data_IF_894240647825
#
_entry.id   IF_894240647825
#
_cell.length_a   1.000
_cell.length_b   1.000
_cell.length_c   1.000
_cell.angle_alpha   90.00
_cell.angle_beta   90.00
_cell.angle_gamma   90.00
#
_symmetry.space_group_name_H-M   'P 1'
#
loop_
_entity.id
_entity.type
_entity.pdbx_description
1 polymer ?
#
# COMPACT_ATOMS: atom_id res chain seq x y z
N UNK A 1 -9.72 31.87 4.92
CA UNK A 1 -9.41 30.87 4.16
C UNK A 1 -8.84 30.48 3.73
N UNK A 2 -7.71 29.47 4.52
CA UNK A 2 -6.63 28.81 3.96
C UNK A 2 -7.09 27.84 2.43
N UNK A 3 -5.87 28.52 1.53
CA UNK A 3 -6.24 27.75 0.05
C UNK A 3 -5.75 26.86 0.18
N UNK A 4 -6.82 25.45 -0.22
CA UNK A 4 -6.13 23.93 -0.29
C UNK A 4 -4.87 23.99 -1.67
N UNK A 5 -3.60 23.06 -0.82
CA UNK A 5 -2.73 22.61 -1.89
C UNK A 5 -3.97 21.38 -2.84
N UNK A 6 -2.73 21.07 -4.36
CA UNK A 6 -3.01 19.95 -4.72
C UNK A 6 -3.35 19.00 -3.50
N UNK A 7 -2.01 18.50 -2.90
CA UNK A 7 -1.87 17.32 -1.89
C UNK A 7 -3.09 17.37 -1.28
N UNK A 8 -3.54 18.15 -1.00
CA UNK A 8 -4.91 18.57 0.37
C UNK A 8 -6.28 17.81 -0.70
N UNK A 9 -6.47 18.14 -1.94
CA UNK A 9 -7.45 17.35 -2.87
C UNK A 9 -7.13 16.25 -2.96
N UNK A 10 -5.96 15.55 -3.24
CA UNK A 10 -6.16 14.08 -3.66
C UNK A 10 -6.39 12.82 -2.07
N UNK A 11 -5.28 13.94 -1.12
CA UNK A 11 -6.17 13.49 0.57
C UNK A 11 -7.13 13.49 0.42
N UNK A 12 -7.71 14.37 -0.01
CA UNK A 12 -9.80 14.05 0.59
C UNK A 12 -10.26 13.02 -0.38
N UNK A 13 -9.78 13.34 -1.74
CA UNK A 13 -10.02 11.92 -2.86
C UNK A 13 -9.64 10.59 -2.12
N UNK A 14 -8.68 10.26 -1.87
CA UNK A 14 -8.84 9.10 -1.04
C UNK A 14 -9.17 8.50 0.38
N UNK A 15 -10.05 10.14 0.93
CA UNK A 15 -10.86 9.54 2.05
C UNK A 15 -12.36 9.47 1.55
N UNK A 16 -12.69 10.23 0.39
CA UNK A 16 -14.06 9.90 -0.34
C UNK A 16 -14.22 8.83 -0.62
N UNK A 17 -12.91 7.96 -1.52
CA UNK A 17 -13.00 6.83 -2.52
C UNK A 17 -12.99 5.48 -1.01
N UNK A 18 -12.27 6.05 -0.08
CA UNK A 18 -12.70 4.95 0.85
C UNK A 18 -13.84 4.48 1.76
N UNK A 19 -14.58 6.09 1.72
CA UNK A 19 -15.85 6.11 2.75
C UNK A 19 -16.95 5.94 1.66
N UNK A 20 -16.99 6.13 0.01
CA UNK A 20 -17.75 6.40 -0.58
C UNK A 20 -17.79 5.63 -1.85
N UNK A 21 -16.95 5.17 -2.18
CA UNK A 21 -16.40 4.44 -3.39
C UNK A 21 -15.90 5.61 -4.57
N UNK A 22 -15.97 4.32 -5.82
CA UNK A 22 -15.70 5.60 -6.80
C UNK A 22 -16.67 6.80 -7.68
N UNK A 23 -18.04 6.03 -6.58
CA UNK A 23 -19.21 7.26 -7.15
C UNK A 23 -19.10 8.25 -6.33
N UNK A 24 -18.48 8.63 -5.05
CA UNK A 24 -18.04 9.75 -4.45
C UNK A 24 -17.06 10.69 -4.73
N UNK A 25 -16.33 10.10 -5.91
CA UNK A 25 -15.24 10.80 -6.73
C UNK A 25 -15.87 11.91 -7.51
N UNK A 26 -16.78 12.58 -7.87
CA UNK A 26 -16.92 13.78 -8.49
C UNK A 26 -16.82 14.86 -7.43
N UNK A 27 -17.10 16.00 -8.77
CA UNK A 27 -16.36 17.44 -7.90
C UNK A 27 -17.46 18.06 -7.09
N UNK A 28 -18.24 17.68 -6.99
CA UNK A 28 -19.56 18.27 -6.02
C UNK A 28 -19.24 17.61 -4.46
N UNK A 29 -18.47 16.18 -4.31
CA UNK A 29 -18.34 15.55 -3.00
C UNK A 29 -17.05 16.28 -2.60
N UNK A 30 -16.13 16.80 -3.41
CA UNK A 30 -14.64 16.98 -2.98
C UNK A 30 -14.70 18.33 -2.83
N UNK A 31 -15.66 19.75 -3.37
CA UNK A 31 -15.89 20.68 -2.85
C UNK A 31 -16.77 21.12 -1.28
N UNK A 32 -17.51 19.99 -1.55
CA UNK A 32 -17.76 19.40 0.21
C UNK A 32 -17.52 19.26 1.21
N UNK A 33 -16.17 18.28 0.76
CA UNK A 33 -15.55 17.12 1.63
C UNK A 33 -14.61 18.79 2.12
N UNK A 34 -14.33 19.56 1.42
CA UNK A 34 -13.31 20.37 1.62
C UNK A 34 -13.65 21.35 2.08
N UNK A 35 -15.05 21.87 2.17
CA UNK A 35 -15.27 23.60 2.41
C UNK A 35 -15.08 24.79 1.51
N UNK A 36 -14.70 24.40 -0.18
CA UNK A 36 -14.09 25.39 -0.86
C UNK A 36 -14.98 25.53 -2.18
N UNK A 37 -14.78 26.50 -3.14
CA UNK A 37 -15.60 26.53 -3.74
C UNK A 37 -14.97 26.09 -5.31
N UNK A 38 -16.07 25.95 -6.42
CA UNK A 38 -15.71 25.28 -7.89
C UNK A 38 -14.55 26.34 -8.46
N UNK A 39 -14.81 26.95 -8.50
CA UNK A 39 -13.39 28.06 -9.13
C UNK A 39 -12.12 27.62 -8.38
N UNK A 40 -11.75 27.14 -7.05
CA UNK A 40 -10.67 26.51 -6.07
C UNK A 40 -10.40 25.28 -6.66
N UNK A 41 -11.35 24.29 -7.51
CA UNK A 41 -11.04 22.89 -7.77
C UNK A 41 -10.11 22.83 -9.59
N UNK A 42 -10.76 23.77 -10.17
CA UNK A 42 -9.79 24.85 -11.47
C UNK A 42 -8.85 25.02 -11.62
N UNK A 43 -8.21 25.70 -10.53
CA UNK A 43 -7.21 26.33 -10.09
C UNK A 43 -6.20 24.92 -9.99
N UNK A 44 -6.36 23.45 -9.94
CA UNK A 44 -5.34 22.65 -9.97
C UNK A 44 -5.64 21.60 -10.73
N UNK A 45 -6.58 21.24 -11.30
CA UNK A 45 -7.00 20.34 -12.16
C UNK A 45 -7.99 20.77 -13.49
N UNK A 46 -7.90 20.59 -14.52
CA UNK A 46 -8.55 20.87 -16.14
C UNK A 46 -9.64 20.21 -15.77
N UNK A 47 -10.06 19.34 -15.12
CA UNK A 47 -11.53 18.62 -15.02
C UNK A 47 -11.34 16.54 -14.11
N UNK A 48 -12.65 16.58 -14.03
CA UNK A 48 -12.78 15.38 -13.32
C UNK A 48 -11.85 14.33 -13.73
N UNK A 49 -11.45 14.20 -15.23
CA UNK A 49 -10.99 13.24 -15.76
C UNK A 49 -9.26 12.92 -15.28
N UNK A 50 -8.77 14.92 -15.73
CA UNK A 50 -7.68 15.12 -15.26
C UNK A 50 -7.44 14.79 -13.14
N UNK A 51 -8.10 15.02 -12.92
CA UNK A 51 -7.91 14.93 -11.32
C UNK A 51 -8.00 13.58 -11.04
N UNK A 52 -8.60 12.55 -11.55
CA UNK A 52 -8.84 10.99 -11.71
C UNK A 52 -7.40 10.34 -11.41
N UNK A 53 -6.94 10.92 -12.79
CA UNK A 53 -5.41 10.50 -12.95
C UNK A 53 -4.49 11.00 -12.25
N UNK A 54 -4.21 11.90 -12.06
CA UNK A 54 -3.50 12.84 -10.85
C UNK A 54 -3.47 12.12 -9.22
N UNK A 55 -4.79 11.31 -9.24
CA UNK A 55 -5.21 10.80 -8.08
C UNK A 55 -4.63 9.53 -8.01
N UNK A 56 -4.81 8.86 -9.19
CA UNK A 56 -4.01 7.32 -9.09
C UNK A 56 -2.56 7.45 -9.13
N UNK A 57 -1.72 8.72 -9.98
CA UNK A 57 -0.42 8.43 -9.28
C UNK A 57 0.29 8.95 -7.64
N UNK A 58 -1.36 9.51 -6.85
CA UNK A 58 -1.14 9.68 -6.08
C UNK A 58 -1.00 8.79 -5.06
N UNK A 59 -1.91 7.75 -5.10
CA UNK A 59 -2.08 6.80 -4.59
C UNK A 59 -1.24 5.48 -4.81
N UNK A 60 -0.65 5.17 -6.42
CA UNK A 60 1.03 4.74 -6.52
C UNK A 60 1.98 5.19 -5.07
N UNK A 61 1.97 6.21 -5.49
CA UNK A 61 3.34 6.87 -4.48
C UNK A 61 2.94 6.66 -2.97
N UNK A 62 1.67 7.05 -2.47
CA UNK A 62 1.36 6.48 -1.01
C UNK A 62 0.95 5.03 -0.42
N UNK A 63 0.76 4.32 -1.82
CA UNK A 63 0.38 2.84 -1.43
C UNK A 63 2.05 2.16 -1.82
N UNK A 64 2.54 2.47 -2.27
CA UNK A 64 3.78 1.79 -2.41
C UNK A 64 5.14 2.61 -2.04
N UNK A 65 5.40 3.46 -2.61
CA UNK A 65 6.63 4.75 -2.83
C UNK A 65 7.06 5.14 -1.52
N UNK A 66 6.15 5.82 -1.22
CA UNK A 66 5.98 6.52 0.77
C UNK A 66 6.33 5.45 2.05
N UNK A 67 6.03 4.00 1.16
CA UNK A 67 6.31 2.48 2.28
C UNK A 67 7.65 2.41 2.41
N UNK A 68 8.13 1.90 1.16
CA UNK A 68 9.21 1.61 0.64
C UNK A 68 10.04 2.57 1.73
N UNK A 69 9.93 3.99 1.42
CA UNK A 69 10.82 5.14 1.80
C UNK A 69 11.21 5.13 3.28
N UNK A 70 10.13 4.13 4.05
CA UNK A 70 10.05 4.17 5.33
C UNK A 70 10.95 2.80 5.44
N UNK A 71 11.79 2.37 4.97
CA UNK A 71 12.59 0.76 5.24
C UNK A 71 13.85 1.41 4.84
N UNK A 72 15.50 0.83 5.56
CA UNK A 72 16.19 1.22 5.66
C UNK A 72 16.37 -0.21 4.87
N UNK A 73 16.77 0.48 3.48
CA UNK A 73 17.78 -0.90 2.50
C UNK A 73 19.04 -1.52 3.01
N UNK A 74 19.53 -0.21 3.69
CA UNK A 74 21.08 -1.25 4.40
C UNK A 74 20.74 -1.94 5.37
N UNK A 75 19.82 -2.30 5.86
CA UNK A 75 19.62 -3.37 7.01
C UNK A 75 19.72 -4.85 6.33
N UNK A 76 19.83 -5.90 7.22
CA UNK A 76 19.40 -6.79 6.78
C UNK A 76 17.21 -7.59 6.72
N UNK A 77 17.18 -8.34 5.15
CA UNK A 77 15.91 -8.29 4.79
C UNK A 77 15.17 -8.60 5.76
N UNK A 78 15.62 -9.54 6.99
CA UNK A 78 14.07 -9.82 8.42
C UNK A 78 13.92 -8.56 9.39
N UNK A 79 15.19 -7.36 9.04
CA UNK A 79 14.43 -5.81 9.94
C UNK A 79 13.91 -5.25 8.96
N UNK A 80 14.08 -5.28 7.69
CA UNK A 80 13.50 -4.81 6.41
C UNK A 80 11.94 -5.64 6.11
N UNK A 81 11.89 -6.39 6.55
CA UNK A 81 10.05 -6.92 6.88
C UNK A 81 9.68 -6.67 8.16
N UNK A 82 10.48 -6.39 9.30
CA UNK A 82 10.00 -5.66 10.78
C UNK A 82 9.44 -4.43 10.22
N UNK A 83 10.78 -3.38 9.55
CA UNK A 83 10.01 -2.22 9.23
C UNK A 83 9.10 -1.72 8.67
N UNK A 84 8.86 -2.48 7.36
CA UNK A 84 7.73 -2.89 6.43
C UNK A 84 6.00 -3.12 7.24
N UNK A 85 6.41 -3.80 8.58
CA UNK A 85 5.30 -4.37 9.20
C UNK A 85 4.60 -3.32 9.70
N UNK A 86 5.63 -2.12 10.39
CA UNK A 86 5.51 -1.11 11.06
C UNK A 86 4.43 -0.01 10.04
N UNK A 87 5.22 0.28 9.39
CA UNK A 87 5.01 0.88 7.93
C UNK A 87 3.66 0.76 7.50
N UNK A 88 3.50 -0.47 7.33
CA UNK A 88 1.34 -0.70 7.16
C UNK A 88 0.75 -0.88 7.87
N UNK A 89 1.31 -0.83 9.66
CA UNK A 89 0.21 -0.78 10.62
C UNK A 89 0.07 0.45 10.78
N UNK A 90 0.69 1.57 10.44
CA UNK A 90 0.35 2.78 10.88
C UNK A 90 -0.75 3.39 9.77
N UNK A 91 -1.27 3.00 8.38
CA UNK A 91 -1.48 2.74 7.58
C UNK A 91 -2.89 2.56 7.48
N UNK A 92 -4.23 2.83 6.91
CA UNK A 92 -5.73 2.64 6.56
C UNK A 92 -5.99 1.88 5.92
N UNK A 93 -5.47 0.71 5.73
CA UNK A 93 -5.63 -0.89 5.23
C UNK A 93 -6.42 -0.83 4.05
N UNK A 94 -8.31 0.07 4.47
CA UNK A 94 -9.29 0.00 3.72
C UNK A 94 -8.68 0.63 2.48
N UNK A 95 -8.10 1.64 2.39
CA UNK A 95 -7.72 2.04 0.98
C UNK A 95 -7.28 1.35 0.01
N UNK A 96 -6.51 0.35 -0.26
CA UNK A 96 -6.05 -0.41 -0.89
C UNK A 96 -7.19 -0.85 -1.20
N UNK A 97 -8.29 -1.46 -0.61
CA UNK A 97 -9.59 -2.15 -1.01
C UNK A 97 -10.30 -1.39 -1.94
N UNK A 98 -10.75 -0.05 -1.29
CA UNK A 98 -11.32 0.65 -2.23
C UNK A 98 -10.81 1.13 -3.75
N UNK A 99 -9.48 1.36 -3.91
CA UNK A 99 -8.61 1.35 -5.23
C UNK A 99 -9.15 0.22 -5.45
N UNK A 100 -9.53 -1.37 -5.29
CA UNK A 100 -9.23 -2.48 -5.55
C UNK A 100 -10.68 -2.65 -6.35
N UNK A 101 -12.06 -2.04 -5.25
CA UNK A 101 -13.42 -1.76 -6.17
C UNK A 101 -13.47 -1.17 -7.37
N UNK A 102 -12.45 0.16 -7.11
CA UNK A 102 -12.95 1.31 -8.14
C UNK A 102 -12.11 0.49 -9.51
N UNK A 103 -11.10 -0.61 -9.40
CA UNK A 103 -10.59 -1.37 -10.69
C UNK A 103 -11.15 -2.20 -11.01
N UNK A 104 -12.61 -2.48 -10.72
CA UNK A 104 -14.01 -3.03 -11.14
C UNK A 104 -14.88 -2.55 -12.52
N UNK A 105 -14.53 -1.07 -12.12
CA UNK A 105 -15.33 -0.51 -13.03
C UNK A 105 -14.38 0.78 -14.25
N UNK A 106 -12.87 0.91 -13.59
CA UNK A 106 -12.34 1.94 -14.11
C UNK A 106 -11.01 1.52 -14.43
N UNK A 107 -10.37 1.41 -16.04
CA UNK A 107 -9.39 1.15 -16.32
C UNK A 107 -7.76 1.29 -15.97
N UNK A 108 -7.71 2.93 -15.61
CA UNK A 108 -6.71 3.30 -14.98
C UNK A 108 -6.89 2.88 -13.49
N UNK A 109 -7.68 2.82 -12.82
CA UNK A 109 -7.48 2.03 -11.28
C UNK A 109 -7.32 0.73 -11.89
N UNK A 110 -7.77 -0.42 -12.61
CA UNK A 110 -7.33 -1.80 -12.81
C UNK A 110 -5.65 -1.63 -13.16
N UNK A 111 -5.04 -0.65 -14.13
CA UNK A 111 -3.53 -0.48 -13.84
C UNK A 111 -2.77 -0.49 -13.14
N UNK A 112 -3.29 0.31 -12.57
CA UNK A 112 -2.45 0.79 -10.81
C UNK A 112 -2.30 -0.83 -9.76
N UNK A 113 -3.56 -1.31 -9.98
CA UNK A 113 -3.58 -2.38 -8.99
C UNK A 113 -2.68 -3.26 -9.89
N UNK A 114 -2.86 -3.79 -11.40
CA UNK A 114 -2.07 -4.49 -11.84
C UNK A 114 -0.34 -4.08 -11.68
N UNK A 115 0.38 -3.33 -11.74
CA UNK A 115 1.72 -2.33 -11.02
C UNK A 115 1.53 -2.13 -9.69
N UNK A 116 0.82 -1.90 -8.95
CA UNK A 116 1.28 -2.54 -7.38
C UNK A 116 1.43 -3.74 -6.73
N UNK A 117 0.07 -4.81 -7.11
CA UNK A 117 0.59 -6.06 -7.05
C UNK A 117 1.79 -6.74 -8.03
N UNK A 118 2.32 -6.36 -8.88
CA UNK A 118 3.92 -6.70 -9.62
C UNK A 118 5.05 -6.12 -8.47
N UNK A 119 4.86 -4.86 -8.11
CA UNK A 119 5.65 -4.23 -7.79
C UNK A 119 5.98 -4.57 -6.35
N UNK A 120 4.65 -4.85 -5.37
CA UNK A 120 4.83 -5.37 -4.23
C UNK A 120 4.96 -6.88 -4.01
N UNK A 121 4.73 -7.46 -4.94
CA UNK A 121 5.04 -8.75 -4.82
C UNK A 121 6.73 -9.41 -5.39
N UNK A 122 6.93 -8.42 -6.01
CA UNK A 122 8.27 -8.39 -6.53
C UNK A 122 9.55 -8.01 -5.18
N UNK A 123 9.27 -6.82 -4.08
CA UNK A 123 9.27 -6.75 -3.30
C UNK A 123 9.42 -7.34 -2.15
N UNK A 124 8.69 -8.16 -1.82
CA UNK A 124 8.50 -8.96 -0.74
C UNK A 124 8.92 -10.08 -1.39
N UNK A 125 9.14 -10.66 -2.52
CA UNK A 125 9.44 -11.74 -2.69
C UNK A 125 11.29 -11.65 -2.64
N UNK A 126 11.98 -10.35 -3.06
CA UNK A 126 13.14 -10.49 -2.87
C UNK A 126 13.42 -10.41 -1.06
N UNK A 127 12.94 -9.97 -0.09
CA UNK A 127 13.29 -9.65 1.14
C UNK A 127 12.94 -11.05 1.85
N UNK A 128 11.60 -12.03 1.70
CA UNK A 128 11.57 -13.37 1.95
C UNK A 128 12.88 -14.03 1.26
N UNK A 129 13.34 -14.21 -0.04
CA UNK A 129 14.29 -14.52 -0.23
C UNK A 129 15.65 -15.04 0.42
N UNK A 130 15.89 -13.65 0.32
CA UNK A 130 17.43 -13.29 0.94
C UNK A 130 16.92 -13.62 2.51
N UNK A 131 15.63 -13.36 3.02
CA UNK A 131 15.53 -14.19 4.58
C UNK A 131 15.61 -15.47 4.74
N UNK A 132 14.94 -16.61 3.76
CA UNK A 132 14.87 -17.60 3.73
C UNK A 132 16.14 -18.39 3.28
N UNK A 133 16.78 -17.69 2.46
CA UNK A 133 17.95 -17.73 1.81
C UNK A 133 17.41 -18.70 0.28
N UNK A 134 16.20 -19.04 0.02
CA UNK A 134 15.69 -20.51 -0.69
C UNK A 134 14.69 -19.05 -1.60
N UNK A 135 15.05 -18.83 -2.88
CA UNK A 135 14.26 -18.06 -3.41
C UNK A 135 12.67 -18.79 -4.27
N UNK A 136 12.75 -20.27 -3.89
CA UNK A 136 11.60 -20.54 -3.91
C UNK A 136 9.81 -20.39 -2.19
N UNK A 137 10.79 -20.77 -1.39
CA UNK A 137 10.50 -20.54 -0.21
C UNK A 137 9.76 -18.96 -0.36
N UNK A 138 11.19 -18.14 0.00
CA UNK A 138 10.79 -16.72 -0.75
C UNK A 138 9.91 -15.93 -1.35
N UNK A 139 9.87 -16.49 -2.26
CA UNK A 139 8.05 -16.15 -3.34
C UNK A 139 6.64 -17.41 -2.31
N UNK A 140 6.88 -18.16 -1.89
CA UNK A 140 5.94 -18.56 -1.21
C UNK A 140 5.32 -17.85 -0.19
N UNK A 141 6.16 -17.42 0.62
CA UNK A 141 5.80 -16.86 2.01
C UNK A 141 5.62 -15.11 1.24
N UNK A 142 5.96 -14.35 0.25
CA UNK A 142 5.74 -13.54 -0.13
C UNK A 142 4.40 -13.51 -0.67
N UNK A 143 3.93 -14.30 -1.12
CA UNK A 143 2.42 -14.53 -1.77
C UNK A 143 1.77 -14.60 -0.65
N UNK A 144 1.79 -16.01 0.29
CA UNK A 144 1.13 -15.74 1.80
C UNK A 144 0.96 -14.27 2.59
N UNK A 145 2.30 -13.54 3.39
CA UNK A 145 2.07 -11.98 3.52
C UNK A 145 0.90 -11.29 2.44
N UNK A 146 1.27 -11.25 1.15
CA UNK A 146 0.41 -10.25 0.33
C UNK A 146 -0.81 -10.87 0.44
N UNK A 147 -1.63 -11.87 0.33
CA UNK A 147 -2.57 -12.99 0.60
C UNK A 147 -3.20 -11.86 2.12
N UNK A 148 -2.35 -12.34 3.19
CA UNK A 148 -2.72 -12.10 4.47
C UNK A 148 -3.05 -10.27 4.63
N UNK A 149 -2.42 -9.44 3.89
CA UNK A 149 -2.56 -8.10 3.91
C UNK A 149 -3.44 -7.38 3.21
N UNK A 150 -4.11 -7.97 1.67
CA UNK A 150 -4.93 -7.14 1.21
C UNK A 150 -6.67 -8.52 2.17
N UNK A 151 -6.08 -9.49 2.94
CA UNK A 151 -7.44 -10.17 3.57
C UNK A 151 -7.59 -9.23 4.96
N UNK A 152 -6.70 -8.79 5.69
CA UNK A 152 -6.97 -8.11 6.63
C UNK A 152 -7.58 -7.06 6.69
N UNK A 153 -8.22 -6.18 6.19
CA UNK A 153 -9.17 -5.41 6.24
C UNK A 153 -10.57 -5.90 5.94
N UNK A 154 -10.55 -6.84 5.23
CA UNK A 154 -11.66 -7.18 4.94
C UNK A 154 -12.73 -8.54 6.45
N UNK A 155 -12.02 -8.60 7.23
CA UNK A 155 -12.48 -9.44 8.23
C UNK A 155 -13.10 -8.68 8.86
N UNK A 156 -14.03 -9.40 10.27
CA UNK A 156 -14.77 -8.36 10.92
C UNK A 156 -14.92 -9.06 12.43
N UNK A 157 -14.27 -8.32 13.33
CA UNK A 157 -13.54 -7.23 13.01
C UNK A 157 -12.29 -7.05 12.32
N UNK A 158 -12.42 -5.75 11.60
CA UNK A 158 -10.73 -5.82 10.68
C UNK A 158 -9.28 -5.93 11.32
N UNK A 159 -8.39 -6.63 10.54
CA UNK A 159 -7.21 -6.48 11.39
C UNK A 159 -6.17 -5.40 11.05
N UNK A 160 -5.82 -4.53 12.24
CA UNK A 160 -5.27 -3.20 12.19
C UNK A 160 -4.41 -2.73 13.21
N UNK A 161 -3.12 -2.11 13.06
CA UNK A 161 -2.50 -1.60 14.33
C UNK A 161 -1.77 -2.82 14.78
N UNK A 162 -1.87 -2.88 16.03
CA UNK A 162 -1.13 -3.89 16.83
C UNK A 162 -1.45 -4.96 16.43
N UNK A 163 -2.30 -5.64 16.37
CA UNK A 163 -3.10 -6.60 15.78
C UNK A 163 -2.19 -7.35 14.48
N UNK A 164 -2.36 -6.64 13.52
CA UNK A 164 -1.74 -6.90 12.18
C UNK A 164 -0.11 -6.93 12.37
N UNK A 165 0.46 -6.10 13.48
CA UNK A 165 1.62 -6.25 13.78
C UNK A 165 2.23 -8.08 14.07
N UNK A 166 1.77 -7.79 15.48
CA UNK A 166 1.51 -8.94 16.31
C UNK A 166 1.11 -10.67 15.30
N UNK A 167 -0.02 -10.31 14.32
CA UNK A 167 0.17 -11.65 13.56
C UNK A 167 0.93 -11.69 12.69
N UNK A 168 1.75 -10.75 11.82
CA UNK A 168 3.01 -10.50 10.71
C UNK A 168 4.16 -11.20 11.52
N UNK A 169 4.75 -10.21 13.12
CA UNK A 169 5.52 -10.93 13.66
C UNK A 169 5.45 -12.38 14.08
N UNK A 170 4.19 -13.17 14.31
CA UNK A 170 3.87 -14.44 14.51
C UNK A 170 4.41 -15.59 13.19
N UNK A 171 3.43 -14.83 12.28
CA UNK A 171 3.99 -15.56 10.56
C UNK A 171 5.59 -15.71 10.25
N UNK A 172 6.19 -14.51 10.90
CA UNK A 172 7.83 -14.20 10.55
C UNK A 172 8.56 -15.43 11.39
N UNK A 173 8.32 -15.72 12.40
CA UNK A 173 8.91 -16.79 13.16
C UNK A 173 8.68 -18.46 12.64
N UNK A 174 7.73 -18.28 11.67
CA UNK A 174 7.49 -19.77 11.46
C UNK A 174 8.33 -19.80 10.03
N UNK A 175 9.31 -18.60 9.45
CA UNK A 175 10.39 -18.80 8.49
C UNK A 175 11.45 -19.15 9.01
N UNK A 176 11.88 -20.52 7.85
CA UNK A 176 12.80 -21.25 8.32
C UNK A 176 14.48 -20.19 7.74
N UNK A 177 15.57 -20.35 8.96
CA UNK A 177 16.61 -19.76 8.92
C UNK A 177 17.21 -20.23 7.70
N UNK A 178 17.92 -19.05 6.66
CA UNK A 178 18.85 -19.95 6.07
C UNK A 178 19.58 -20.68 6.18
N UNK A 179 19.71 -21.43 5.21
CA UNK A 179 20.83 -22.64 5.25
C UNK A 179 22.16 -21.65 5.91
N UNK A 180 22.58 -22.58 6.42
CA UNK A 180 24.10 -22.28 7.12
C UNK A 180 24.84 -22.14 5.31
N UNK A 181 25.62 -21.40 5.80
CA UNK A 181 26.69 -20.95 4.47
C UNK A 181 27.62 -22.07 4.79
N UNK A 182 28.30 -22.38 3.72
CA UNK A 182 29.47 -23.62 3.77
C UNK A 182 30.56 -23.25 4.80
N UNK A 183 30.17 -23.71 5.50
CA UNK A 183 31.28 -23.92 7.01
C UNK A 183 32.97 -23.63 6.33
N UNK A 184 33.08 -22.15 6.27
CA UNK A 184 34.45 -22.33 6.09
C UNK A 184 35.45 -22.98 6.72
N UNK A 185 36.04 -23.92 5.63
CA UNK A 185 37.03 -24.99 6.43
C UNK A 185 38.27 -24.73 6.99
N UNK A 186 38.07 -24.14 8.10
CA UNK A 186 39.24 -23.81 9.32
C UNK A 186 40.58 -24.60 8.37
N UNK A 187 41.41 -24.67 8.14
CA UNK A 187 42.84 -24.80 7.46
C UNK A 187 43.71 -25.71 8.99
#
# INVERSE_FOLDING_TARGET
MTRKSRTDWLRAGVEVLTAQGDEGLNVETLLGHLGVSKGSFYHHFTGLADYKAQLLAHLEKVGFADVVAGVDPAQPAARQLQQLTQEIAGRNLAQDWAVRRWAERDAGARALVERMDARRLAYLETLFSESTGDAAQGQFFARMAYAFFLGAPQLRPAIAGEEYVRMVQTLNRLLPPPPAGPEASCP
#
